data_IF_947356107207
#
_entry.id   IF_947356107207
#
_cell.length_a   1.000
_cell.length_b   1.000
_cell.length_c   1.000
_cell.angle_alpha   90.00
_cell.angle_beta   90.00
_cell.angle_gamma   90.00
#
_symmetry.space_group_name_H-M   'P 1'
#
loop_
_entity.id
_entity.type
_entity.pdbx_description
1 polymer ?
#
# COMPACT_ATOMS: atom_id res chain seq x y z
N UNK A 1 1.40 11.68 13.06
CA UNK A 1 1.51 11.73 11.91
C UNK A 1 2.41 11.81 11.12
N UNK A 2 2.16 11.73 9.99
CA UNK A 2 3.55 11.97 8.94
C UNK A 2 4.12 13.85 8.60
N UNK A 3 4.76 13.94 8.63
CA UNK A 3 5.41 15.67 8.28
C UNK A 3 4.66 15.86 7.06
N UNK A 4 4.15 14.96 6.09
CA UNK A 4 3.80 15.71 4.57
C UNK A 4 1.89 15.95 4.80
N UNK A 5 1.77 15.02 5.67
CA UNK A 5 0.12 15.06 5.53
C UNK A 5 -0.02 16.75 6.67
N UNK A 6 0.54 17.34 7.14
CA UNK A 6 0.75 18.52 7.46
C UNK A 6 -0.35 19.46 7.17
N UNK A 7 0.00 19.59 5.67
CA UNK A 7 -0.73 20.77 4.40
C UNK A 7 -1.65 20.09 3.92
N UNK A 8 -1.91 18.63 3.88
CA UNK A 8 -2.79 18.17 3.14
C UNK A 8 -4.13 18.29 3.56
N UNK A 9 -5.59 18.58 2.11
CA UNK A 9 -6.29 18.25 2.61
C UNK A 9 -7.20 17.43 2.23
N UNK A 10 -8.03 16.45 2.55
CA UNK A 10 -8.35 15.21 2.09
C UNK A 10 -8.29 13.59 2.75
N UNK A 11 -7.45 14.22 3.89
CA UNK A 11 -6.97 12.95 5.04
C UNK A 11 -7.38 12.49 5.25
N UNK A 12 -8.12 11.29 5.16
CA UNK A 12 -9.16 10.20 6.20
C UNK A 12 -8.68 9.56 7.20
N UNK A 13 -8.98 9.97 8.35
CA UNK A 13 -8.65 8.95 9.88
C UNK A 13 -9.48 8.46 10.51
N UNK A 14 -9.45 7.23 10.29
CA UNK A 14 -10.67 6.09 11.10
C UNK A 14 -9.52 5.35 12.61
N UNK A 15 -10.72 5.55 13.27
CA UNK A 15 -10.19 4.44 14.53
C UNK A 15 -10.47 2.71 14.05
N UNK A 16 -8.59 2.43 14.52
CA UNK A 16 -8.52 0.68 13.95
C UNK A 16 -9.64 0.00 14.50
N UNK A 17 -10.04 0.26 15.66
CA UNK A 17 -11.37 -0.84 16.32
C UNK A 17 -12.36 -1.42 15.82
N UNK A 18 -12.56 -2.35 15.42
CA UNK A 18 -13.75 -3.21 14.86
C UNK A 18 -13.73 -3.18 13.39
N UNK A 19 -12.93 -2.63 12.52
CA UNK A 19 -12.16 -2.47 11.19
C UNK A 19 -11.15 -3.04 10.40
N UNK A 20 -11.30 -3.53 9.19
CA UNK A 20 -10.34 -4.37 8.93
C UNK A 20 -9.49 -3.12 8.18
N UNK A 21 -8.25 -3.31 8.42
CA UNK A 21 -7.27 -2.77 7.97
C UNK A 21 -6.69 -3.11 6.52
N UNK A 22 -6.64 -1.89 5.88
CA UNK A 22 -5.72 -1.86 5.06
C UNK A 22 -4.70 -1.21 4.35
N UNK A 23 -3.69 -1.63 3.78
CA UNK A 23 -2.75 -1.09 3.22
C UNK A 23 -2.87 -0.53 2.02
N UNK A 24 -2.61 0.51 1.48
CA UNK A 24 -2.65 0.86 -0.22
C UNK A 24 -1.22 1.48 -0.46
N UNK A 25 -0.68 0.75 -1.33
CA UNK A 25 1.15 1.08 -1.13
C UNK A 25 0.92 2.03 -2.84
N UNK A 26 1.54 3.25 -2.83
CA UNK A 26 1.81 4.03 -3.98
C UNK A 26 3.29 3.64 -4.11
N UNK A 27 3.73 2.58 -5.08
CA UNK A 27 5.31 2.52 -4.97
C UNK A 27 6.20 4.24 -5.64
N UNK A 28 6.00 4.80 -5.65
CA UNK A 28 6.61 6.10 -5.74
C UNK A 28 6.71 7.36 -4.77
N UNK A 29 7.20 8.27 -5.53
CA UNK A 29 7.21 9.70 -3.85
C UNK A 29 5.43 10.30 -3.90
N UNK A 30 5.54 10.76 -2.68
CA UNK A 30 4.73 10.91 -2.13
C UNK A 30 3.73 12.30 -3.08
N UNK A 31 4.63 13.25 -3.49
CA UNK A 31 4.03 14.28 -4.64
C UNK A 31 3.53 13.06 -6.11
N UNK A 32 3.86 12.38 -6.10
CA UNK A 32 3.73 11.86 -7.28
C UNK A 32 2.30 10.61 -6.83
N UNK A 33 2.25 9.75 -5.71
CA UNK A 33 0.95 9.51 -5.22
C UNK A 33 -0.25 10.52 -4.90
N UNK A 34 0.11 11.80 -4.66
CA UNK A 34 -1.48 12.39 -4.35
C UNK A 34 -1.71 13.15 -5.89
N UNK A 35 -0.79 12.85 -6.46
CA UNK A 35 -0.84 13.95 -8.57
C UNK A 35 -1.59 12.33 -8.97
N UNK A 36 -1.52 11.12 -8.19
CA UNK A 36 -2.54 10.21 -9.11
C UNK A 36 -3.57 10.27 -8.73
N UNK A 37 -4.76 10.27 -10.06
CA UNK A 37 -6.18 10.18 -9.68
C UNK A 37 -6.87 8.96 -9.32
N UNK A 38 -6.14 8.20 -9.68
CA UNK A 38 -6.35 6.39 -9.30
C UNK A 38 -6.22 6.24 -8.06
N UNK A 39 -5.26 6.35 -7.44
CA UNK A 39 -5.02 6.25 -6.12
C UNK A 39 -5.97 6.93 -5.65
N UNK A 40 -6.09 8.53 -5.78
CA UNK A 40 -6.83 9.38 -4.98
C UNK A 40 -8.40 8.67 -4.53
N UNK A 41 -8.91 8.51 -5.99
CA UNK A 41 -9.58 7.76 -6.08
C UNK A 41 -10.29 6.13 -5.05
N UNK A 42 -9.21 5.23 -4.97
CA UNK A 42 -8.90 4.07 -4.39
C UNK A 42 -9.22 4.02 -2.84
N UNK A 43 -8.07 4.96 -2.44
CA UNK A 43 -8.13 5.53 -1.07
C UNK A 43 -9.42 6.02 -0.54
N UNK A 44 -10.38 7.04 -1.24
CA UNK A 44 -11.50 7.66 -0.45
C UNK A 44 -12.51 6.34 -0.57
N UNK A 45 -12.47 5.78 -2.16
CA UNK A 45 -14.02 4.24 -1.75
C UNK A 45 -13.30 3.75 -0.82
N UNK A 46 -12.28 3.23 -0.48
CA UNK A 46 -11.80 2.53 0.25
C UNK A 46 -11.96 2.87 1.88
N UNK A 47 -11.79 3.89 1.85
CA UNK A 47 -13.02 4.97 3.21
C UNK A 47 -13.94 5.24 3.40
N UNK A 48 -14.67 4.95 1.77
CA UNK A 48 -16.25 5.47 2.52
C UNK A 48 -16.78 4.34 3.46
N UNK A 49 -16.05 3.13 2.74
CA UNK A 49 -16.92 1.68 4.17
C UNK A 49 -16.67 2.34 5.57
N UNK A 50 -17.38 2.15 6.29
CA UNK A 50 -17.25 1.95 8.02
C UNK A 50 -16.55 0.70 8.70
N UNK A 51 -16.55 -0.61 7.48
CA UNK A 51 -15.78 -1.30 8.54
C UNK A 51 -14.24 -1.34 7.73
N UNK A 52 -14.14 -0.72 7.07
CA UNK A 52 -12.71 -0.55 6.80
C UNK A 52 -12.05 0.67 6.93
N UNK A 53 -10.81 0.56 7.42
CA UNK A 53 -9.50 1.65 7.73
C UNK A 53 -8.16 1.38 6.99
N UNK A 54 -8.71 2.44 5.90
CA UNK A 54 -7.33 2.18 4.70
C UNK A 54 -6.41 3.55 5.11
N UNK A 55 -5.25 3.14 4.66
CA UNK A 55 -3.80 4.05 5.22
C UNK A 55 -2.99 3.91 4.37
N UNK A 56 -2.40 4.62 3.72
CA UNK A 56 -1.36 5.02 2.48
C UNK A 56 -0.05 4.76 3.10
N UNK A 57 0.52 4.23 2.01
CA UNK A 57 2.08 3.74 2.15
C UNK A 57 2.31 4.15 0.31
N UNK A 58 3.75 5.10 0.84
CA UNK A 58 4.52 5.75 -0.40
C UNK A 58 6.10 4.96 -0.15
N UNK A 59 6.50 5.21 -1.68
CA UNK A 59 8.29 4.55 -1.32
C UNK A 59 9.12 5.60 -0.33
N UNK A 60 9.50 5.04 0.35
CA UNK A 60 10.59 5.90 1.25
C UNK A 60 11.55 6.31 0.77
N UNK A 61 11.89 7.40 1.10
CA UNK A 61 13.07 8.49 0.61
C UNK A 61 14.19 8.25 1.80
N UNK A 62 15.39 8.22 1.84
CA UNK A 62 16.30 8.12 2.75
C UNK A 62 16.02 7.61 3.61
N UNK A 63 16.74 7.45 5.42
CA UNK A 63 16.59 6.44 5.89
C UNK A 63 15.34 6.30 7.09
N UNK A 64 14.32 7.28 6.45
CA UNK A 64 12.87 7.38 6.86
C UNK A 64 11.88 5.93 7.34
N UNK A 65 11.76 5.69 8.43
CA UNK A 65 10.75 4.81 8.87
C UNK A 65 9.49 4.17 7.68
N UNK A 66 10.05 3.20 6.87
CA UNK A 66 8.76 2.48 6.13
C UNK A 66 7.56 2.09 7.07
N UNK A 67 6.63 3.29 7.19
CA UNK A 67 5.24 3.33 7.77
C UNK A 67 3.72 4.31 7.06
N UNK A 68 2.68 3.88 7.63
CA UNK A 68 1.80 4.18 6.79
C UNK A 68 1.92 5.60 7.28
N UNK A 69 1.29 6.64 6.35
CA UNK A 69 1.00 8.27 6.32
C UNK A 69 0.31 8.81 7.62
N UNK A 70 -0.84 8.07 7.67
CA UNK A 70 -1.95 8.66 8.40
C UNK A 70 -1.71 8.51 9.98
N UNK A 71 -1.58 6.98 10.33
CA UNK A 71 -1.11 6.64 11.95
C UNK A 71 0.53 6.27 12.26
N UNK A 72 1.15 5.96 11.07
CA UNK A 72 2.57 5.45 11.36
C UNK A 72 2.58 3.83 12.02
N UNK A 73 1.34 3.26 11.09
CA UNK A 73 1.86 1.89 11.60
C UNK A 73 2.40 1.39 10.71
N UNK A 74 3.37 -0.11 10.96
CA UNK A 74 4.30 -0.60 10.24
C UNK A 74 3.43 -1.39 9.79
N UNK A 75 3.88 -1.85 8.18
CA UNK A 75 3.00 -2.83 6.93
C UNK A 75 2.53 -3.82 7.53
N UNK A 76 3.56 -4.55 8.45
CA UNK A 76 2.92 -5.95 8.91
C UNK A 76 1.33 -6.25 9.85
N UNK A 77 0.97 -4.93 10.00
CA UNK A 77 -0.24 -4.81 10.95
C UNK A 77 -1.53 -4.64 10.21
N UNK A 78 -1.32 -5.25 8.20
CA UNK A 78 -2.11 -4.56 7.48
C UNK A 78 -2.46 -6.11 7.07
N UNK A 79 -3.61 -6.62 7.02
CA UNK A 79 -3.70 -8.30 6.50
C UNK A 79 -4.14 -7.97 4.83
N UNK A 80 -4.86 -6.88 4.95
CA UNK A 80 -4.49 -6.43 2.97
C UNK A 80 -3.87 -5.47 2.51
N UNK A 81 -3.26 -5.72 1.78
CA UNK A 81 -1.87 -4.87 0.87
C UNK A 81 -2.76 -4.47 -0.50
N UNK A 82 -3.16 -3.40 -0.74
CA UNK A 82 -3.43 -3.12 -2.17
C UNK A 82 -2.11 -1.98 -2.74
N UNK A 83 -1.71 -2.67 -3.89
CA UNK A 83 -0.47 -2.22 -4.67
C UNK A 83 -1.25 -1.41 -5.70
N UNK A 84 -0.93 -0.15 -5.74
CA UNK A 84 -1.28 1.12 -7.34
C UNK A 84 -0.26 1.27 -7.92
N UNK A 85 0.04 0.28 -9.27
CA UNK A 85 0.99 0.25 -9.86
C UNK A 85 0.49 1.12 -11.81
N UNK A 86 1.60 2.24 -11.40
CA UNK A 86 1.68 3.25 -12.74
C UNK A 86 2.03 3.01 -13.47
N UNK A 87 3.80 2.15 -13.95
CA UNK A 87 4.51 1.95 -14.76
C UNK A 87 5.51 0.94 -14.26
N UNK A 88 6.23 0.33 -15.53
CA UNK A 88 6.74 -0.99 -14.94
C UNK A 88 8.15 -0.78 -14.09
N UNK A 89 8.79 0.25 -14.12
CA UNK A 89 9.60 0.58 -12.92
C UNK A 89 9.37 0.73 -11.28
N UNK A 90 7.55 0.39 -11.60
CA UNK A 90 7.22 0.53 -9.86
C UNK A 90 7.16 -0.83 -9.44
N UNK A 91 7.14 -1.83 -9.76
CA UNK A 91 7.72 -2.94 -9.68
C UNK A 91 8.98 -3.66 -8.66
N UNK A 92 9.66 -2.98 -8.98
CA UNK A 92 10.81 -3.26 -7.78
C UNK A 92 10.64 -2.35 -7.02
N UNK A 93 10.30 -1.39 -6.72
CA UNK A 93 10.24 -0.37 -5.87
C UNK A 93 9.28 -0.82 -4.73
N UNK A 94 7.56 -1.40 -5.22
CA UNK A 94 6.85 -2.58 -4.83
C UNK A 94 7.24 -3.36 -3.75
N UNK A 95 8.16 -4.10 -4.66
CA UNK A 95 9.16 -4.96 -3.77
C UNK A 95 9.69 -4.99 -3.42
N UNK A 96 10.67 -3.87 -3.00
CA UNK A 96 11.37 -3.55 -2.29
C UNK A 96 10.80 -2.66 -0.72
N UNK A 97 9.16 -1.77 -1.37
CA UNK A 97 8.54 -1.83 -0.20
C UNK A 97 7.92 -2.51 1.08
N UNK A 98 7.43 -4.05 0.22
CA UNK A 98 7.09 -5.29 0.83
C UNK A 98 8.21 -5.96 1.73
N UNK A 99 9.90 -5.52 1.15
CA UNK A 99 10.74 -6.17 2.26
C UNK A 99 11.12 -5.23 3.47
N UNK A 100 10.84 -4.31 3.24
CA UNK A 100 10.73 -2.77 3.86
C UNK A 100 9.92 -2.83 5.17
N UNK A 101 8.81 -3.41 4.62
CA UNK A 101 7.41 -3.41 5.60
C UNK A 101 7.40 -4.65 5.93
N UNK A 102 8.68 -5.42 6.21
CA UNK A 102 8.65 -7.20 6.88
C UNK A 102 7.74 -8.04 6.16
N UNK A 103 7.23 -7.99 5.12
CA UNK A 103 6.21 -8.57 4.03
C UNK A 103 7.33 -9.82 3.38
N UNK A 104 6.95 -10.92 3.44
CA UNK A 104 8.02 -11.67 1.96
C UNK A 104 7.00 -11.49 0.73
N UNK A 105 8.36 -10.98 -0.24
CA UNK A 105 7.86 -10.54 -1.60
C UNK A 105 6.82 -11.83 -2.26
N UNK A 106 7.68 -13.37 -2.65
CA UNK A 106 6.81 -13.93 -2.94
C UNK A 106 5.55 -14.35 -2.10
N UNK A 107 4.23 -14.87 -2.57
CA UNK A 107 3.00 -15.44 -1.78
C UNK A 107 3.47 -16.70 -1.20
N UNK A 108 4.46 -18.20 -1.94
CA UNK A 108 5.16 -18.76 -1.64
C UNK A 108 5.68 -18.63 -0.15
N UNK A 109 5.57 -17.66 0.13
CA UNK A 109 7.07 -17.85 1.17
C UNK A 109 5.96 -17.43 2.42
N UNK A 110 5.02 -16.59 2.11
CA UNK A 110 3.74 -16.80 3.30
C UNK A 110 3.36 -17.77 3.85
N UNK A 111 2.89 -17.45 5.18
CA UNK A 111 1.93 -18.63 5.38
C UNK A 111 0.22 -18.85 4.59
N UNK A 112 -0.02 -19.66 4.61
CA UNK A 112 -1.32 -19.42 4.12
C UNK A 112 -2.61 -19.30 4.10
N UNK A 113 -2.46 -18.49 5.60
CA UNK A 113 -3.42 -17.37 6.50
C UNK A 113 -3.61 -15.96 6.47
N UNK A 114 -4.56 -15.43 5.98
CA UNK A 114 -4.31 -14.06 6.06
C UNK A 114 -4.53 -13.62 7.00
N UNK A 115 -3.80 -12.90 7.31
CA UNK A 115 -3.48 -11.80 8.53
C UNK A 115 -2.55 -11.14 8.65
N UNK A 116 -2.14 -10.17 10.14
CA UNK A 116 -1.07 -9.50 10.40
C UNK A 116 0.38 -9.69 9.99
N UNK A 117 0.98 -9.79 9.14
CA UNK A 117 2.42 -10.42 9.01
C UNK A 117 2.11 -11.01 7.88
N UNK A 118 1.05 -11.72 7.38
CA UNK A 118 0.79 -12.98 6.21
C UNK A 118 -0.32 -11.97 5.31
N UNK A 119 0.46 -11.07 4.68
CA UNK A 119 -0.95 -9.81 4.06
C UNK A 119 -1.74 -10.76 2.44
N UNK A 120 -2.63 -10.90 2.59
CA UNK A 120 -3.15 -11.07 0.84
C UNK A 120 -2.89 -9.58 0.15
N UNK A 121 -2.07 -9.46 -1.08
CA UNK A 121 -1.63 -8.71 -1.53
C UNK A 121 -2.42 -8.47 -2.66
N UNK A 122 -2.87 -7.30 -3.26
CA UNK A 122 -3.99 -7.41 -4.41
C UNK A 122 -3.03 -6.08 -5.54
N UNK A 123 -2.51 -6.41 -6.89
CA UNK A 123 -2.33 -5.40 -7.69
C UNK A 123 -2.99 -4.55 -8.61
N UNK A 124 -3.07 -3.44 -8.88
CA UNK A 124 -3.81 -3.08 -10.25
C UNK A 124 -3.13 -1.66 -10.33
N UNK A 125 -3.78 -1.43 -11.23
CA UNK A 125 -3.34 0.09 -12.07
C UNK A 125 -3.04 0.09 -13.55
N UNK A 126 -2.87 0.70 -14.41
CA UNK A 126 -2.50 0.97 -15.41
C UNK A 126 -1.19 -0.12 -15.78
N UNK A 127 -0.31 -0.25 -15.08
CA UNK A 127 0.99 -0.57 -15.22
C UNK A 127 0.50 -2.36 -15.33
N UNK A 128 -0.25 -2.86 -14.23
CA UNK A 128 -0.67 -4.14 -14.20
C UNK A 128 -1.88 -4.77 -15.61
N UNK A 129 -2.51 -3.65 -15.92
CA UNK A 129 -3.62 -3.47 -17.10
C UNK A 129 -2.57 -4.21 -18.47
N UNK A 130 -1.83 -3.41 -18.94
CA UNK A 130 -0.95 -2.34 -20.15
C UNK A 130 -0.32 -3.90 -19.72
N UNK A 131 0.66 -3.97 -18.80
CA UNK A 131 1.71 -5.36 -19.59
C UNK A 131 1.72 -6.43 -17.93
N UNK A 132 1.22 -7.59 -18.32
CA UNK A 132 0.51 -8.43 -17.15
C UNK A 132 1.66 -9.21 -17.29
N UNK A 133 2.47 -9.61 -18.51
CA UNK A 133 3.78 -10.62 -18.21
C UNK A 133 5.00 -10.17 -17.45
N UNK A 134 4.95 -9.17 -16.97
CA UNK A 134 6.76 -9.02 -15.45
C UNK A 134 5.80 -9.92 -14.75
N UNK A 135 4.81 -10.25 -14.28
CA UNK A 135 4.20 -10.89 -13.31
C UNK A 135 4.69 -12.65 -13.13
N UNK A 136 4.75 -13.45 -14.44
CA UNK A 136 4.99 -14.78 -13.93
C UNK A 136 6.07 -15.88 -13.03
N UNK A 137 6.84 -14.66 -12.53
CA UNK A 137 8.03 -15.05 -11.22
C UNK A 137 7.51 -14.75 -9.72
N UNK A 138 6.46 -13.84 -9.59
CA UNK A 138 5.99 -13.40 -8.48
C UNK A 138 4.34 -14.14 -8.57
N UNK A 139 3.97 -14.94 -8.24
CA UNK A 139 2.75 -15.30 -7.81
C UNK A 139 2.22 -15.05 -6.79
N UNK A 140 1.34 -14.50 -6.56
CA UNK A 140 0.31 -13.59 -4.94
C UNK A 140 -0.91 -14.56 -4.96
#
# INVERSE_FOLDING_TARGET
MHPLLTTETGTVRKKWKGRLPVALLYPNTYPLAVSNLGFQLLYRLLNASEEIVCERFVYPQDREPFRSLESSRPLADFPLVFGSISFEQDYAHLTAMLVAGGVAPYAADRPGEIAPGSPLVVLGGVGVFMNPEPWPYLQI
#
